data_IF_994214817631
#
_entry.id   IF_994214817631
#
_cell.length_a   1.000
_cell.length_b   1.000
_cell.length_c   1.000
_cell.angle_alpha   90.00
_cell.angle_beta   90.00
_cell.angle_gamma   90.00
#
_symmetry.space_group_name_H-M   'P 1'
#
loop_
_entity.id
_entity.type
_entity.pdbx_description
1 polymer ?
#
# COMPACT_ATOMS: atom_id res chain seq x y z
N UNK A 1 -13.72 -16.32 42.88
CA UNK A 1 -12.63 -16.74 41.75
C UNK A 1 -13.48 -17.68 41.00
N UNK A 2 -13.68 -16.68 39.76
CA UNK A 2 -14.35 -17.22 38.48
C UNK A 2 -13.21 -17.25 37.23
N UNK A 3 -12.90 -18.55 37.01
CA UNK A 3 -12.12 -19.17 36.48
C UNK A 3 -12.65 -18.85 34.79
N UNK A 4 -11.52 -18.78 33.92
CA UNK A 4 -11.86 -18.83 32.33
C UNK A 4 -12.59 -17.64 31.49
N UNK A 5 -11.78 -16.78 31.41
CA UNK A 5 -11.95 -16.26 29.44
C UNK A 5 -12.18 -16.99 28.37
N UNK A 6 -13.15 -17.12 27.87
CA UNK A 6 -13.35 -17.60 26.82
C UNK A 6 -13.12 -17.18 25.66
N UNK A 7 -11.43 -17.69 25.11
CA UNK A 7 -10.75 -17.10 23.71
C UNK A 7 -11.68 -17.57 22.54
N UNK A 8 -12.70 -16.98 21.89
CA UNK A 8 -13.34 -16.84 21.00
C UNK A 8 -12.37 -17.18 19.57
N UNK A 9 -11.70 -17.88 19.42
CA UNK A 9 -11.28 -18.03 17.74
C UNK A 9 -11.77 -17.46 16.82
N UNK A 10 -11.46 -15.91 16.75
CA UNK A 10 -12.31 -15.36 15.30
C UNK A 10 -12.24 -16.14 14.06
N UNK A 11 -13.13 -17.20 13.21
CA UNK A 11 -13.03 -17.98 12.35
C UNK A 11 -13.57 -16.54 11.24
N UNK A 12 -12.67 -16.36 10.23
CA UNK A 12 -12.60 -15.73 9.18
C UNK A 12 -13.22 -16.40 8.13
N UNK A 13 -14.63 -16.76 7.61
CA UNK A 13 -15.38 -16.91 6.62
C UNK A 13 -14.71 -16.46 5.77
N UNK A 14 -14.28 -17.15 4.49
CA UNK A 14 -13.70 -16.01 2.62
C UNK A 14 -15.50 -16.46 2.29
N UNK A 15 -15.82 -15.33 2.09
CA UNK A 15 -17.03 -15.40 1.02
C UNK A 15 -16.45 -15.52 -0.07
N UNK A 16 -16.41 -17.31 -0.83
CA UNK A 16 -16.19 -17.03 -2.39
C UNK A 16 -17.14 -17.00 -3.06
N UNK A 17 -17.01 -15.68 -3.67
CA UNK A 17 -17.86 -14.76 -5.24
C UNK A 17 -16.64 -14.93 -5.75
N UNK A 18 -16.78 -15.40 -7.56
CA UNK A 18 -16.43 -16.01 -8.41
C UNK A 18 -15.89 -14.90 -8.94
N UNK A 19 -15.77 -13.36 -8.44
CA UNK A 19 -15.87 -11.79 -9.10
C UNK A 19 -14.25 -12.08 -8.28
N UNK A 20 -13.07 -12.29 -9.44
CA UNK A 20 -11.63 -12.23 -9.04
C UNK A 20 -11.32 -9.94 -8.61
N UNK A 21 -12.42 -9.26 -7.80
CA UNK A 21 -11.87 -8.33 -7.75
C UNK A 21 -10.66 -8.22 -6.19
N UNK A 22 -9.93 -7.56 -6.56
CA UNK A 22 -8.89 -7.33 -5.30
C UNK A 22 -9.57 -6.82 -4.37
N UNK A 23 -9.30 -7.81 -3.07
CA UNK A 23 -9.72 -7.16 -1.90
C UNK A 23 -9.12 -5.46 -1.47
N UNK A 24 -9.69 -4.44 -0.58
CA UNK A 24 -8.71 -3.56 -0.22
C UNK A 24 -7.48 -3.66 0.14
N UNK A 25 -7.04 -4.13 0.94
CA UNK A 25 -5.94 -4.93 1.59
C UNK A 25 -4.97 -5.38 0.47
N UNK A 26 -5.38 -6.23 -0.34
CA UNK A 26 -4.51 -6.43 -1.37
C UNK A 26 -4.28 -5.40 -2.28
N UNK A 27 -4.86 -4.37 -3.11
CA UNK A 27 -4.83 -3.27 -3.48
C UNK A 27 -4.06 -2.52 -2.58
N UNK A 28 -4.11 -1.99 -1.61
CA UNK A 28 -2.62 -1.63 -0.67
C UNK A 28 -1.35 -2.22 -0.78
N UNK A 29 -1.68 -3.72 -0.91
CA UNK A 29 -0.39 -4.10 -0.76
C UNK A 29 0.28 -3.91 -2.47
N UNK A 30 -0.56 -4.08 -3.53
CA UNK A 30 0.09 -3.71 -4.92
C UNK A 30 0.69 -2.29 -5.07
N UNK A 31 0.11 -1.31 -4.44
CA UNK A 31 0.47 0.12 -4.37
C UNK A 31 1.70 -0.20 -3.52
N UNK A 32 1.88 -0.44 -2.50
CA UNK A 32 3.01 -0.36 -1.36
C UNK A 32 4.13 -0.99 -2.39
N UNK A 33 4.01 -1.77 -2.41
CA UNK A 33 4.92 -2.49 -3.90
C UNK A 33 5.63 -2.19 -4.48
N UNK A 34 4.80 -1.40 -5.51
CA UNK A 34 4.87 -0.55 -6.64
C UNK A 34 5.78 0.80 -5.68
N UNK A 35 4.97 1.52 -4.49
CA UNK A 35 6.05 2.35 -4.47
C UNK A 35 7.26 2.38 -4.04
N UNK A 36 7.71 0.92 -3.38
CA UNK A 36 8.94 0.30 -3.09
C UNK A 36 9.80 0.24 -4.32
N UNK A 37 9.17 -0.25 -5.50
CA UNK A 37 9.96 -0.75 -6.47
C UNK A 37 10.55 0.52 -6.98
N UNK A 38 9.36 2.02 -7.31
CA UNK A 38 9.62 2.96 -7.58
C UNK A 38 10.79 3.63 -7.13
N UNK A 39 10.68 4.06 -5.18
CA UNK A 39 11.17 4.74 -5.00
C UNK A 39 12.88 3.96 -4.73
N UNK A 40 13.03 2.80 -5.03
CA UNK A 40 14.54 2.25 -5.57
C UNK A 40 15.24 2.49 -6.70
N UNK A 41 14.33 2.83 -7.32
CA UNK A 41 14.66 3.17 -8.94
C UNK A 41 14.98 5.06 -8.88
N UNK A 42 14.44 5.81 -7.94
CA UNK A 42 14.47 7.23 -7.46
C UNK A 42 15.68 7.20 -7.11
N UNK A 43 16.12 6.24 -6.31
CA UNK A 43 17.50 6.31 -5.29
C UNK A 43 18.45 5.51 -5.92
N UNK A 44 18.53 5.17 -6.89
CA UNK A 44 19.60 4.49 -7.62
C UNK A 44 20.61 5.08 -8.23
N UNK A 45 21.97 4.96 -8.18
CA UNK A 45 23.30 5.96 -8.40
C UNK A 45 23.45 5.79 -10.10
N UNK A 46 23.13 4.75 -10.37
CA UNK A 46 23.22 4.75 -11.78
C UNK A 46 22.24 5.46 -12.48
N UNK A 47 20.98 5.49 -11.72
CA UNK A 47 19.88 6.09 -12.58
C UNK A 47 20.33 8.04 -12.40
N UNK A 48 20.65 8.34 -11.54
CA UNK A 48 21.16 9.74 -10.67
C UNK A 48 22.34 9.65 -11.64
N UNK A 49 23.20 9.33 -12.46
CA UNK A 49 24.36 9.56 -13.20
C UNK A 49 24.00 9.78 -14.25
N UNK A 50 22.85 8.97 -14.93
CA UNK A 50 22.30 9.09 -16.40
C UNK A 50 21.75 10.07 -16.05
N UNK A 51 21.20 10.74 -15.46
CA UNK A 51 19.99 12.69 -15.53
C UNK A 51 21.24 13.14 -15.56
N UNK A 52 21.91 13.11 -14.74
CA UNK A 52 23.67 13.76 -14.71
C UNK A 52 24.27 14.34 -15.86
N UNK A 53 24.45 13.17 -16.42
CA UNK A 53 25.16 13.10 -17.64
C UNK A 53 24.67 13.85 -18.83
N UNK A 54 22.73 13.19 -18.16
CA UNK A 54 22.21 14.15 -19.93
C UNK A 54 21.92 12.85 -20.21
N UNK A 55 22.29 11.56 -19.91
CA UNK A 55 21.81 10.70 -21.35
C UNK A 55 20.40 10.25 -21.07
N UNK A 56 19.75 11.09 -20.11
CA UNK A 56 17.91 11.13 -20.03
C UNK A 56 17.35 12.10 -19.99
N UNK A 57 16.68 12.48 -20.13
CA UNK A 57 15.65 14.03 -20.05
C UNK A 57 15.72 14.13 -18.36
N UNK A 58 16.26 14.91 -17.80
CA UNK A 58 15.89 15.86 -16.33
C UNK A 58 14.38 15.26 -15.87
N UNK A 59 13.81 15.98 -16.42
CA UNK A 59 12.33 15.91 -16.39
C UNK A 59 11.54 14.62 -16.01
N UNK A 60 12.53 13.62 -16.04
CA UNK A 60 12.32 12.07 -16.19
C UNK A 60 12.84 11.68 -13.72
N UNK A 61 12.84 12.69 -13.40
CA UNK A 61 13.34 12.40 -12.00
C UNK A 61 12.43 13.14 -11.34
N UNK A 62 11.91 14.30 -11.73
CA UNK A 62 10.72 15.13 -11.70
C UNK A 62 9.24 14.26 -11.94
N UNK A 63 9.16 13.33 -13.01
CA UNK A 63 7.88 12.63 -13.16
C UNK A 63 8.06 11.22 -12.47
N UNK A 64 8.87 10.85 -11.95
CA UNK A 64 9.34 9.73 -11.25
C UNK A 64 8.72 10.06 -10.08
N UNK A 65 9.12 11.16 -9.27
CA UNK A 65 8.74 12.32 -8.39
C UNK A 65 7.01 12.40 -7.82
N UNK A 66 6.72 12.56 -9.05
CA UNK A 66 5.18 12.99 -8.81
C UNK A 66 4.62 11.30 -9.01
N UNK A 67 4.97 10.19 -9.51
CA UNK A 67 4.18 9.42 -9.78
C UNK A 67 4.52 8.82 -8.30
N UNK A 68 5.73 9.00 -7.27
CA UNK A 68 5.89 8.73 -5.97
C UNK A 68 4.39 9.39 -5.03
N UNK A 69 4.48 10.56 -5.28
CA UNK A 69 3.69 11.20 -4.79
C UNK A 69 1.76 10.96 -4.93
N UNK A 70 1.42 10.77 -6.44
CA UNK A 70 0.10 9.96 -6.79
C UNK A 70 -0.08 8.83 -6.17
N UNK A 71 0.90 8.07 -6.40
CA UNK A 71 0.75 6.75 -5.92
C UNK A 71 0.96 6.66 -4.24
N UNK A 72 1.24 7.15 -3.44
CA UNK A 72 1.20 7.80 -2.07
C UNK A 72 -0.42 8.62 -1.83
N UNK A 73 -0.90 9.55 -2.33
CA UNK A 73 -2.08 9.77 -2.41
C UNK A 73 -3.05 8.60 -2.55
N UNK A 74 -3.23 7.51 -3.27
CA UNK A 74 -3.81 6.86 -4.25
C UNK A 74 -4.11 5.70 -2.49
N UNK A 75 -2.99 5.51 -2.25
CA UNK A 75 -2.54 4.15 -1.23
C UNK A 75 -3.13 5.18 0.04
N UNK A 76 -3.51 6.36 0.44
CA UNK A 76 -4.19 6.89 1.44
C UNK A 76 -6.08 6.98 1.14
N UNK A 77 -6.23 6.79 0.02
CA UNK A 77 -7.58 7.00 -0.24
C UNK A 77 -7.98 4.70 -0.09
N UNK A 78 -7.52 4.42 0.13
CA UNK A 78 -7.43 2.94 0.05
C UNK A 78 -7.73 2.57 1.65
N UNK A 79 -6.40 3.44 2.31
CA UNK A 79 -5.86 3.19 4.06
C UNK A 79 -7.26 3.44 4.43
N UNK A 80 -8.13 4.48 3.98
CA UNK A 80 -9.20 4.99 4.93
C UNK A 80 -10.32 3.92 5.05
N UNK A 81 -10.48 3.12 4.25
CA UNK A 81 -11.35 1.73 4.29
C UNK A 81 -11.20 0.70 4.83
N UNK A 82 -9.27 0.54 4.83
CA UNK A 82 -8.76 -0.63 5.39
C UNK A 82 -8.41 0.08 7.22
N UNK A 83 -8.46 1.14 7.62
CA UNK A 83 -8.17 1.59 8.68
C UNK A 83 -9.46 1.17 9.89
N UNK A 84 -9.21 0.02 10.58
CA UNK A 84 -9.79 -0.65 11.12
C UNK A 84 -11.07 0.23 12.17
N UNK A 85 -12.30 -1.03 11.30
CA UNK A 85 -12.98 -0.57 11.78
C UNK A 85 -13.28 -1.15 13.35
N UNK A 86 -12.81 -0.42 14.59
CA UNK A 86 -13.09 -0.72 16.26
C UNK A 86 -15.05 -0.76 15.95
N UNK A 87 -15.11 -2.27 16.05
CA UNK A 87 -16.16 -1.82 16.58
C UNK A 87 -16.25 -1.75 18.37
N UNK A 88 -16.35 -0.02 18.15
CA UNK A 88 -17.14 0.36 19.34
C UNK A 88 -18.35 -0.83 19.40
N UNK A 89 -18.09 -1.92 20.07
CA UNK A 89 -19.11 -2.33 21.55
C UNK A 89 -19.10 -1.46 22.64
N UNK A 90 -19.45 -0.40 22.46
CA UNK A 90 -19.62 0.00 24.08
C UNK A 90 -20.27 -0.82 24.96
N UNK A 91 -19.19 -1.20 25.78
CA UNK A 91 -19.94 -1.08 27.16
C UNK A 91 -19.33 -2.27 28.40
#
# INVERSE_FOLDING_TARGET
MWQGANLNFIEIEQHNSSDKSMSPIEILKQFNSCYVNIQTIAQDENWLLLIADKKIDPEAATHLGDTLHYLGEAMGCVEEIVEVKFNQEAE
#
